data_IF_134227999557
#
_entry.id   IF_134227999557
#
_cell.length_a   1.000
_cell.length_b   1.000
_cell.length_c   1.000
_cell.angle_alpha   90.00
_cell.angle_beta   90.00
_cell.angle_gamma   90.00
#
_symmetry.space_group_name_H-M   'P 1'
#
loop_
_entity.id
_entity.type
_entity.pdbx_description
1 polymer ?
#
# COMPACT_ATOMS: atom_id res chain seq x y z
N UNK A 1 -12.02 4.57 22.98
CA UNK A 1 -12.21 5.01 21.92
C UNK A 1 -11.33 4.40 20.74
N UNK A 2 -10.98 3.24 20.23
CA UNK A 2 -10.03 2.08 20.10
C UNK A 2 -9.02 2.44 19.06
N UNK A 3 -7.54 2.62 19.74
CA UNK A 3 -6.51 2.96 18.97
C UNK A 3 -6.56 1.67 17.58
N UNK A 4 -7.30 0.47 17.51
CA UNK A 4 -7.01 -0.61 16.59
C UNK A 4 -8.18 0.54 15.47
N UNK A 5 -9.33 0.93 15.86
CA UNK A 5 -9.97 1.40 14.94
C UNK A 5 -9.50 2.47 14.15
N UNK A 6 -8.32 3.31 14.74
CA UNK A 6 -7.69 4.45 13.66
C UNK A 6 -6.71 3.61 12.98
N UNK A 7 -5.64 2.41 13.14
CA UNK A 7 -4.92 1.70 12.55
C UNK A 7 -5.42 0.83 11.25
N UNK A 8 -7.07 0.57 11.67
CA UNK A 8 -7.82 0.33 10.04
C UNK A 8 -8.13 1.18 9.60
N UNK A 9 -8.41 2.33 9.39
CA UNK A 9 -8.73 3.60 8.81
C UNK A 9 -7.36 4.36 8.39
N UNK A 10 -5.96 4.14 9.02
CA UNK A 10 -5.00 4.12 8.47
C UNK A 10 -4.45 2.82 7.42
N UNK A 11 -4.98 1.52 7.39
CA UNK A 11 -4.60 0.56 6.53
C UNK A 11 -5.78 0.96 5.39
N UNK A 12 -6.48 1.30 5.48
CA UNK A 12 -7.79 1.30 4.40
C UNK A 12 -7.26 2.87 3.40
N UNK A 13 -6.77 3.70 3.88
CA UNK A 13 -6.04 5.17 3.39
C UNK A 13 -4.82 4.76 3.10
N UNK A 14 -4.24 3.58 3.26
CA UNK A 14 -2.36 3.09 2.91
C UNK A 14 -2.97 1.91 1.18
N UNK A 15 -3.84 1.34 1.95
CA UNK A 15 -4.74 0.64 0.61
C UNK A 15 -5.23 1.41 -0.28
N UNK A 16 -6.23 2.20 -0.42
CA UNK A 16 -6.08 2.77 -1.62
C UNK A 16 -5.05 3.90 -2.37
N UNK A 17 -4.40 4.37 -1.75
CA UNK A 17 -3.19 4.61 -2.29
C UNK A 17 -2.29 3.81 -3.01
N UNK A 18 -1.98 2.80 -2.48
CA UNK A 18 -1.16 1.82 -3.12
C UNK A 18 -1.99 1.28 -4.34
N UNK A 19 -3.50 0.97 -4.30
CA UNK A 19 -4.47 0.56 -5.53
C UNK A 19 -4.40 1.63 -6.46
N UNK A 20 -4.63 2.82 -6.35
CA UNK A 20 -4.02 4.23 -7.40
C UNK A 20 -2.83 4.07 -7.57
N UNK A 21 -1.03 3.66 -7.40
CA UNK A 21 0.06 3.12 -7.58
C UNK A 21 -0.08 2.08 -8.33
N UNK A 22 -1.01 1.20 -8.15
CA UNK A 22 -0.75 0.19 -8.78
C UNK A 22 -2.04 0.29 -10.24
N UNK A 23 -3.01 0.67 -10.12
CA UNK A 23 -3.62 0.83 -11.68
C UNK A 23 -2.35 1.42 -12.42
N UNK A 24 -1.90 2.87 -11.92
CA UNK A 24 -1.25 3.83 -12.74
C UNK A 24 -0.09 2.98 -13.41
N UNK A 25 0.89 2.00 -12.43
CA UNK A 25 1.81 0.67 -13.26
C UNK A 25 1.46 0.04 -14.07
N UNK A 26 0.07 -0.89 -13.94
CA UNK A 26 -0.21 -1.59 -15.02
C UNK A 26 -0.65 -0.77 -16.29
N UNK A 27 -0.96 0.53 -15.78
CA UNK A 27 -1.52 1.36 -17.17
C UNK A 27 0.11 1.82 -18.03
N UNK A 28 0.63 2.24 -17.33
CA UNK A 28 2.11 1.98 -17.62
C UNK A 28 2.98 1.15 -18.53
N UNK A 29 2.90 0.22 -17.91
CA UNK A 29 3.24 -1.71 -18.15
C UNK A 29 2.61 -2.03 -19.54
N UNK A 30 1.37 -1.52 -19.64
CA UNK A 30 0.37 -2.52 -20.89
C UNK A 30 0.74 -0.99 -21.93
N UNK A 31 0.29 0.17 -21.91
CA UNK A 31 0.16 0.80 -23.11
C UNK A 31 1.89 1.71 -22.99
N UNK A 32 2.64 2.18 -21.96
CA UNK A 32 3.74 2.65 -22.41
C UNK A 32 4.75 2.02 -22.72
N UNK A 33 5.05 0.33 -22.47
CA UNK A 33 6.13 -0.48 -22.62
C UNK A 33 7.39 -0.16 -21.78
N UNK A 34 7.21 0.79 -20.96
CA UNK A 34 8.36 1.08 -20.23
C UNK A 34 8.30 0.78 -18.80
N UNK A 35 9.16 0.34 -17.74
CA UNK A 35 9.40 -0.27 -16.79
C UNK A 35 9.99 0.63 -16.18
N UNK A 36 9.46 1.94 -15.75
CA UNK A 36 9.93 2.82 -14.75
C UNK A 36 9.89 2.05 -13.29
N UNK A 37 10.93 0.91 -12.93
CA UNK A 37 10.83 0.58 -11.57
C UNK A 37 10.37 1.48 -10.48
N UNK A 38 11.14 2.29 -10.69
CA UNK A 38 11.04 3.44 -9.05
C UNK A 38 9.08 3.54 -8.89
N UNK A 39 8.02 3.01 -9.49
CA UNK A 39 6.82 3.58 -9.50
C UNK A 39 6.02 1.71 -8.79
N UNK A 40 6.80 0.93 -9.30
CA UNK A 40 6.60 -0.39 -8.38
C UNK A 40 6.93 -0.73 -6.93
N UNK A 41 8.56 -0.12 -6.96
CA UNK A 41 9.19 -0.39 -5.88
C UNK A 41 8.71 0.55 -4.43
N UNK A 42 7.78 1.52 -5.04
CA UNK A 42 7.14 2.72 -4.35
C UNK A 42 6.05 1.95 -3.58
N UNK A 43 5.03 1.40 -4.49
CA UNK A 43 3.69 0.17 -4.60
C UNK A 43 3.95 -0.53 -3.63
N UNK A 44 5.42 -1.57 -3.57
CA UNK A 44 5.36 -2.79 -2.96
C UNK A 44 6.48 -2.31 -1.53
N UNK A 45 6.35 -1.14 -1.41
CA UNK A 45 7.19 -0.31 -0.25
C UNK A 45 5.90 -0.25 0.31
N UNK A 46 5.06 0.64 0.14
CA UNK A 46 3.57 0.74 0.65
C UNK A 46 2.94 -0.70 1.21
N UNK A 47 2.71 -1.61 0.49
CA UNK A 47 2.32 -2.99 0.86
C UNK A 47 3.14 -3.50 1.90
N UNK A 48 4.41 -3.53 1.83
CA UNK A 48 5.21 -3.94 3.07
C UNK A 48 4.70 -3.22 4.18
N UNK A 49 4.51 -1.96 4.22
CA UNK A 49 4.29 -1.30 5.11
C UNK A 49 3.06 -1.31 6.35
N UNK A 50 1.66 -1.59 4.80
CA UNK A 50 1.02 -2.25 5.57
C UNK A 50 1.16 -3.75 6.11
N UNK A 51 1.59 -4.74 5.82
CA UNK A 51 1.99 -5.71 6.55
C UNK A 51 2.51 -5.90 7.83
N UNK A 52 3.50 -4.88 7.64
CA UNK A 52 3.67 -4.55 9.15
C UNK A 52 3.22 -3.75 10.25
N UNK A 53 2.14 -2.94 9.94
CA UNK A 53 1.51 -2.33 10.41
C UNK A 53 0.06 -3.67 10.97
N UNK A 54 -0.46 -4.49 10.00
CA UNK A 54 -1.01 -5.73 10.29
C UNK A 54 -0.31 -6.60 11.21
N UNK A 55 0.73 -6.75 11.67
CA UNK A 55 1.39 -7.74 12.17
C UNK A 55 2.05 -7.22 13.70
N UNK A 56 2.07 -5.82 13.61
CA UNK A 56 1.64 -5.34 14.95
C UNK A 56 0.76 -5.19 15.52
N UNK A 57 -0.66 -4.99 15.08
CA UNK A 57 -1.94 -5.15 16.06
C UNK A 57 -2.06 -6.27 16.84
N UNK A 58 -1.79 -7.40 16.60
CA UNK A 58 -1.91 -7.82 17.70
C UNK A 58 -0.69 -7.87 18.93
N UNK A 59 0.27 -7.21 18.76
CA UNK A 59 0.70 -7.20 19.45
C UNK A 59 0.64 -5.91 20.61
N UNK A 60 -0.21 -5.38 19.94
CA UNK A 60 -0.95 -4.05 21.03
C UNK A 60 -2.02 -4.20 21.89
N UNK A 61 -2.47 -5.43 21.02
CA UNK A 61 -3.75 -5.85 21.69
C UNK A 61 -3.74 -6.83 22.91
#
# INVERSE_FOLDING_TARGET
MNIILIAYLIIFALFGTAASYFVRFIYAYWVLKQMPMKYIIKAGVCVVMVLIISALIPFIG
#
